data_IF_061184317740
#
_entry.id   IF_061184317740
#
_cell.length_a   1.000
_cell.length_b   1.000
_cell.length_c   1.000
_cell.angle_alpha   90.00
_cell.angle_beta   90.00
_cell.angle_gamma   90.00
#
_symmetry.space_group_name_H-M   'P 1'
#
loop_
_entity.id
_entity.type
_entity.pdbx_description
1 polymer ?
#
# COMPACT_ATOMS: atom_id res chain seq x y z
N UNK A 1 -15.79 -3.84 -17.80
CA UNK A 1 -16.90 -5.55 -18.38
C UNK A 1 -16.03 -6.25 -17.54
N UNK A 2 -17.28 -6.61 -16.33
CA UNK A 2 -16.80 -7.65 -15.46
C UNK A 2 -16.74 -9.01 -16.00
N UNK A 3 -15.99 -9.91 -16.27
CA UNK A 3 -16.10 -11.06 -17.19
C UNK A 3 -17.60 -12.42 -16.62
N UNK A 4 -18.00 -13.06 -17.29
CA UNK A 4 -19.30 -13.79 -16.81
C UNK A 4 -18.96 -14.50 -15.85
N UNK A 5 -20.26 -14.61 -14.87
CA UNK A 5 -20.03 -15.12 -13.59
C UNK A 5 -19.02 -16.52 -13.88
N UNK A 6 -19.53 -17.64 -15.39
CA UNK A 6 -18.84 -18.61 -15.13
C UNK A 6 -17.70 -18.95 -15.45
N UNK A 7 -16.78 -17.57 -15.95
CA UNK A 7 -15.17 -16.86 -16.10
C UNK A 7 -14.69 -16.72 -14.69
N UNK A 8 -15.78 -16.19 -14.23
CA UNK A 8 -14.97 -16.53 -12.71
C UNK A 8 -14.95 -17.82 -11.97
N UNK A 9 -16.04 -18.79 -11.78
CA UNK A 9 -16.01 -19.85 -11.42
C UNK A 9 -14.79 -20.83 -11.47
N UNK A 10 -14.64 -20.47 -13.55
CA UNK A 10 -13.53 -21.11 -14.09
C UNK A 10 -12.38 -20.88 -13.44
N UNK A 11 -12.15 -18.95 -13.09
CA UNK A 11 -10.76 -18.33 -12.42
C UNK A 11 -10.69 -18.97 -11.25
N UNK A 12 -11.04 -18.97 -10.49
CA UNK A 12 -11.48 -19.23 -8.72
C UNK A 12 -10.92 -20.52 -8.39
N UNK A 13 -11.49 -21.96 -9.39
CA UNK A 13 -10.70 -23.19 -9.49
C UNK A 13 -9.43 -23.40 -9.97
N UNK A 14 -8.51 -22.47 -11.09
CA UNK A 14 -7.55 -22.51 -12.15
C UNK A 14 -6.96 -21.83 -10.75
N UNK A 15 -7.34 -20.55 -10.10
CA UNK A 15 -6.23 -19.94 -8.92
C UNK A 15 -5.80 -21.35 -7.70
N UNK A 16 -7.13 -22.07 -7.20
CA UNK A 16 -6.31 -23.20 -6.65
C UNK A 16 -6.06 -24.54 -7.40
N UNK A 17 -5.47 -24.47 -8.32
CA UNK A 17 -5.25 -25.54 -8.98
C UNK A 17 -3.33 -25.75 -8.39
N UNK A 18 -2.50 -26.93 -8.25
CA UNK A 18 -1.55 -27.11 -8.32
C UNK A 18 -0.42 -26.59 -8.92
N UNK A 19 -0.25 -26.06 -9.87
CA UNK A 19 0.01 -25.50 -11.00
C UNK A 19 0.48 -24.30 -10.52
N UNK A 20 -0.67 -23.31 -10.17
CA UNK A 20 -0.82 -22.06 -10.01
C UNK A 20 -0.35 -21.85 -8.16
N UNK A 21 -0.79 -22.61 -7.49
CA UNK A 21 -0.24 -23.18 -6.09
C UNK A 21 1.24 -23.21 -5.65
N UNK A 22 1.58 -24.03 -6.59
CA UNK A 22 3.25 -24.10 -6.76
C UNK A 22 4.12 -22.79 -7.29
N UNK A 23 3.80 -22.03 -7.98
CA UNK A 23 3.92 -21.61 -8.69
C UNK A 23 4.17 -20.01 -7.95
N UNK A 24 2.68 -19.88 -7.23
CA UNK A 24 2.46 -18.83 -5.65
C UNK A 24 3.34 -19.10 -4.91
N UNK A 25 3.74 -20.21 -4.52
CA UNK A 25 4.94 -20.40 -3.58
C UNK A 25 6.34 -20.25 -3.77
N UNK A 26 6.39 -20.64 -4.82
CA UNK A 26 8.05 -20.49 -5.40
C UNK A 26 8.17 -18.72 -5.42
N UNK A 27 7.22 -18.03 -6.12
CA UNK A 27 7.91 -16.76 -6.68
C UNK A 27 8.19 -15.97 -5.36
N UNK A 28 7.85 -15.70 -3.91
CA UNK A 28 8.06 -15.44 -3.26
C UNK A 28 9.37 -15.22 -2.78
N UNK A 29 10.58 -16.58 -3.07
CA UNK A 29 12.01 -16.82 -2.87
C UNK A 29 12.66 -16.45 -3.78
N UNK A 30 12.71 -16.03 -4.62
CA UNK A 30 13.08 -15.63 -5.86
C UNK A 30 13.73 -14.20 -5.80
N UNK A 31 14.83 -13.75 -6.37
CA UNK A 31 15.12 -12.80 -7.04
C UNK A 31 14.37 -12.22 -7.17
N UNK A 32 13.83 -10.31 -7.28
CA UNK A 32 13.07 -9.80 -7.55
C UNK A 32 12.70 -9.58 -8.73
N UNK A 33 13.73 -9.23 -9.62
CA UNK A 33 14.00 -9.45 -11.21
C UNK A 33 13.70 -10.89 -11.51
N UNK A 34 13.70 -12.10 -10.98
CA UNK A 34 13.14 -12.95 -11.53
C UNK A 34 11.96 -13.26 -11.63
N UNK A 35 11.77 -12.65 -10.30
CA UNK A 35 10.26 -12.97 -10.37
C UNK A 35 9.30 -12.12 -11.67
N UNK A 36 9.49 -11.02 -11.74
CA UNK A 36 9.00 -10.11 -12.50
C UNK A 36 9.07 -10.83 -14.27
N UNK A 37 10.65 -11.00 -14.35
CA UNK A 37 10.79 -12.27 -15.66
C UNK A 37 10.02 -13.48 -16.04
N UNK A 38 9.96 -14.08 -14.89
CA UNK A 38 8.85 -15.04 -14.63
C UNK A 38 7.21 -14.68 -14.99
N UNK A 39 6.62 -13.87 -14.25
CA UNK A 39 5.85 -13.45 -14.34
C UNK A 39 5.19 -12.78 -15.93
N UNK A 40 6.47 -12.13 -16.10
CA UNK A 40 6.04 -11.62 -17.92
C UNK A 40 5.33 -12.52 -18.80
N UNK A 41 6.15 -14.12 -18.61
CA UNK A 41 6.01 -14.82 -19.74
C UNK A 41 5.01 -15.85 -19.34
N UNK A 42 4.27 -15.09 -18.69
CA UNK A 42 2.61 -16.52 -17.93
C UNK A 42 1.66 -15.35 -18.87
N UNK A 43 0.61 -15.94 -19.40
CA UNK A 43 -0.61 -15.92 -20.56
C UNK A 43 -1.32 -15.29 -19.53
N UNK A 44 -2.65 -14.29 -19.58
CA UNK A 44 -3.05 -13.35 -19.03
C UNK A 44 -4.10 -14.22 -17.97
N UNK A 45 -4.56 -15.65 -18.46
CA UNK A 45 -5.18 -16.41 -17.67
C UNK A 45 -4.76 -16.93 -16.29
N UNK A 46 -3.56 -17.43 -16.79
CA UNK A 46 -2.43 -17.60 -15.77
C UNK A 46 -2.37 -16.50 -14.43
N UNK A 47 -1.73 -15.38 -14.97
CA UNK A 47 -1.33 -14.01 -13.78
C UNK A 47 -2.81 -13.57 -13.22
N UNK A 48 -4.26 -13.63 -13.90
CA UNK A 48 -5.16 -13.67 -12.97
C UNK A 48 -5.38 -14.75 -12.65
N UNK A 49 -4.86 -15.74 -12.24
CA UNK A 49 -5.56 -17.08 -11.57
C UNK A 49 -4.40 -16.75 -10.13
N UNK A 50 -3.27 -16.50 -10.51
CA UNK A 50 -2.23 -16.25 -9.70
C UNK A 50 -2.31 -15.29 -8.81
N UNK A 51 -2.87 -14.05 -9.52
CA UNK A 51 -2.63 -12.84 -7.90
C UNK A 51 -4.35 -12.98 -7.22
N UNK A 52 -5.28 -14.07 -7.78
CA UNK A 52 -5.98 -14.44 -6.88
C UNK A 52 -6.01 -15.97 -5.89
N UNK A 53 -4.52 -16.39 -5.84
CA UNK A 53 -4.21 -17.68 -5.54
C UNK A 53 -3.47 -16.96 -3.87
N UNK A 54 -3.89 -17.49 -3.22
CA UNK A 54 -3.62 -17.23 -1.58
C UNK A 54 -2.58 -18.88 -0.96
N UNK A 55 -1.64 -18.00 -0.31
CA UNK A 55 -0.78 -18.97 0.35
C UNK A 55 -1.51 -19.67 1.50
N UNK A 56 -1.27 -20.60 2.18
CA UNK A 56 -1.55 -20.99 3.72
C UNK A 56 -2.58 -20.09 4.62
N UNK A 57 -1.77 -18.74 4.93
CA UNK A 57 -1.99 -17.79 5.40
C UNK A 57 -2.65 -16.97 4.98
N UNK A 58 -3.73 -17.12 3.65
CA UNK A 58 -5.05 -16.43 3.12
C UNK A 58 -4.37 -15.18 2.50
N UNK A 59 -2.70 -14.60 2.31
CA UNK A 59 -2.59 -13.87 1.69
C UNK A 59 -2.33 -13.95 0.37
N UNK A 60 -2.77 -12.81 -0.53
CA UNK A 60 -2.70 -12.47 -2.21
C UNK A 60 -0.70 -12.46 -2.45
N UNK A 61 -0.39 -13.58 -3.32
CA UNK A 61 1.15 -13.17 -3.86
C UNK A 61 1.79 -11.34 -4.11
N UNK A 62 0.78 -10.58 -4.30
CA UNK A 62 1.14 -9.25 -4.23
C UNK A 62 1.58 -8.69 -2.66
N UNK A 63 0.97 -9.01 -1.96
CA UNK A 63 1.16 -9.08 -0.93
C UNK A 63 2.19 -9.48 0.09
N UNK A 64 2.02 -10.65 0.06
CA UNK A 64 3.46 -11.24 -0.12
C UNK A 64 5.04 -10.50 -0.41
N UNK A 65 5.03 -10.50 -2.16
CA UNK A 65 6.25 -10.10 -2.63
C UNK A 65 6.02 -8.39 -1.76
N UNK A 66 5.58 -7.53 -1.82
CA UNK A 66 5.66 -6.56 -0.84
C UNK A 66 6.09 -6.51 0.83
N UNK A 67 5.11 -7.47 1.11
CA UNK A 67 5.80 -7.86 2.74
C UNK A 67 7.00 -7.93 2.97
N UNK A 68 7.53 -9.27 2.31
CA UNK A 68 8.72 -9.52 1.53
C UNK A 68 9.89 -8.49 1.46
N UNK A 69 9.62 -7.72 0.48
CA UNK A 69 10.88 -6.71 0.07
C UNK A 69 10.94 -5.67 1.55
N UNK A 70 9.83 -5.40 1.97
CA UNK A 70 9.92 -4.47 3.19
C UNK A 70 10.34 -5.26 4.08
N UNK A 71 10.14 -6.27 4.72
CA UNK A 71 10.64 -6.84 5.46
C UNK A 71 12.49 -7.08 5.82
N UNK A 72 12.56 -7.72 4.38
CA UNK A 72 13.93 -7.85 4.51
C UNK A 72 14.71 -6.84 4.47
N UNK A 73 14.83 -5.52 3.77
CA UNK A 73 14.78 -4.18 3.61
C UNK A 73 15.02 -3.91 4.73
N UNK A 74 14.03 -3.51 5.86
CA UNK A 74 14.29 -3.18 7.06
C UNK A 74 14.98 -3.73 8.13
N UNK A 75 15.11 -5.35 7.81
CA UNK A 75 15.68 -5.84 9.19
C UNK A 75 17.59 -6.65 8.55
N UNK A 76 17.88 -6.29 7.28
CA UNK A 76 18.99 -6.90 6.20
C UNK A 76 19.64 -5.68 6.11
N UNK A 77 20.57 -4.68 6.32
CA UNK A 77 21.19 -3.84 6.14
C UNK A 77 22.02 -3.67 4.59
N UNK A 78 22.41 -5.22 4.46
CA UNK A 78 22.96 -5.24 3.09
C UNK A 78 22.35 -5.25 1.73
N UNK A 79 20.72 -5.21 1.57
CA UNK A 79 20.12 -5.09 0.24
C UNK A 79 19.92 -4.19 -0.43
N UNK A 80 20.73 -2.36 0.03
CA UNK A 80 20.70 -1.26 -0.33
C UNK A 80 21.25 -1.13 -1.73
N UNK A 81 22.01 -2.07 -1.86
CA UNK A 81 23.05 -2.44 -2.75
C UNK A 81 23.04 -2.93 -4.30
N UNK A 82 21.78 -3.49 -3.88
CA UNK A 82 21.63 -4.70 -5.53
C UNK A 82 21.01 -3.55 -6.55
N UNK A 83 21.35 -3.77 -7.73
CA UNK A 83 20.47 -3.35 -9.06
C UNK A 83 18.86 -3.45 -9.24
N UNK A 84 18.43 -4.62 -8.21
CA UNK A 84 17.20 -4.68 -8.14
C UNK A 84 16.81 -4.36 -6.62
N UNK A 85 16.64 -2.53 -6.05
CA UNK A 85 15.98 -2.40 -5.34
C UNK A 85 14.49 -2.30 -5.57
N UNK A 86 13.93 -1.19 -5.44
CA UNK A 86 12.70 -0.65 -5.55
C UNK A 86 12.01 -1.06 -7.05
N UNK A 87 12.87 -0.64 -7.85
CA UNK A 87 12.35 -0.70 -9.33
C UNK A 87 12.06 -1.93 -9.79
N UNK A 88 12.59 -2.99 -9.24
CA UNK A 88 12.49 -4.27 -9.89
C UNK A 88 11.22 -4.61 -8.80
N UNK A 89 10.76 -4.46 -7.93
CA UNK A 89 8.96 -4.86 -7.50
C UNK A 89 8.37 -4.43 -7.84
N UNK A 90 8.71 -2.84 -8.73
CA UNK A 90 7.54 -2.07 -9.42
C UNK A 90 7.29 -2.96 -10.98
N UNK A 91 8.96 -3.25 -11.39
CA UNK A 91 8.50 -4.15 -12.26
C UNK A 91 7.38 -5.33 -11.99
N UNK A 92 8.19 -6.46 -10.88
CA UNK A 92 7.06 -7.31 -10.80
C UNK A 92 5.63 -7.13 -10.11
N UNK A 93 5.55 -6.11 -10.04
CA UNK A 93 3.92 -5.55 -9.65
C UNK A 93 3.33 -5.23 -11.29
N UNK A 94 3.89 -4.57 -11.66
CA UNK A 94 3.53 -4.26 -13.11
C UNK A 94 3.53 -5.52 -14.09
N UNK A 95 4.26 -6.33 -13.89
CA UNK A 95 3.79 -7.59 -14.87
C UNK A 95 2.58 -8.47 -14.16
N UNK A 96 2.82 -8.35 -12.71
CA UNK A 96 1.15 -9.11 -11.99
C UNK A 96 -0.20 -8.30 -12.78
N UNK A 97 -0.02 -6.88 -13.16
CA UNK A 97 -1.28 -5.95 -13.30
C UNK A 97 -1.97 -7.10 -14.56
N UNK A 98 -3.41 -6.78 -14.51
CA UNK A 98 -4.47 -7.43 -15.77
C UNK A 98 -5.86 -6.89 -15.45
N UNK A 99 -6.37 -6.41 -16.18
CA UNK A 99 -7.34 -5.92 -16.75
C UNK A 99 -8.88 -6.11 -15.93
N UNK A 100 -9.25 -7.24 -15.44
CA UNK A 100 -10.31 -7.78 -14.97
C UNK A 100 -10.38 -7.49 -13.63
N UNK A 101 -9.45 -6.89 -12.46
CA UNK A 101 -9.78 -6.60 -11.23
C UNK A 101 -8.04 -5.76 -11.07
N UNK A 102 -8.60 -4.77 -9.92
CA UNK A 102 -7.24 -4.00 -9.76
C UNK A 102 -6.37 -4.63 -8.73
N UNK A 103 -5.17 -5.32 -8.47
CA UNK A 103 -4.19 -6.30 -7.87
C UNK A 103 -3.87 -5.26 -6.95
N UNK A 104 -3.80 -3.95 -6.39
CA UNK A 104 -3.69 -3.29 -5.54
C UNK A 104 -4.59 -2.81 -4.40
N UNK A 105 -6.09 -3.37 -4.81
CA UNK A 105 -7.12 -2.97 -3.96
C UNK A 105 -7.60 -4.69 -3.30
N UNK A 106 -7.07 -5.46 -3.27
CA UNK A 106 -7.03 -6.91 -2.86
C UNK A 106 -7.35 -6.75 -1.12
N UNK A 107 -8.40 -6.85 -0.52
CA UNK A 107 -8.88 -6.88 0.56
C UNK A 107 -9.71 -8.31 1.75
N UNK A 108 -8.80 -9.22 1.68
CA UNK A 108 -9.25 -10.47 1.46
C UNK A 108 -8.06 -10.80 2.66
N UNK A 109 -7.09 -10.71 3.29
CA UNK A 109 -5.37 -11.42 3.57
C UNK A 109 -5.32 -11.11 5.16
N UNK A 110 -3.82 -11.90 5.51
CA UNK A 110 -3.54 -11.90 7.34
C UNK A 110 -3.17 -10.27 6.81
N UNK A 111 -1.83 -10.53 6.14
CA UNK A 111 -1.75 -9.06 6.15
C UNK A 111 -2.69 -7.97 5.62
N UNK A 112 -2.56 -6.66 5.91
CA UNK A 112 -3.49 -5.34 5.67
C UNK A 112 -3.08 -5.85 4.03
N UNK A 113 -3.98 -4.20 3.68
CA UNK A 113 -4.23 -4.18 1.88
C UNK A 113 -2.95 -3.54 1.44
N UNK A 114 -2.57 -3.42 0.33
CA UNK A 114 -1.18 -3.38 -0.23
C UNK A 114 -0.45 -1.79 0.14
N UNK A 115 -1.75 -0.86 0.09
CA UNK A 115 -1.11 0.02 0.32
C UNK A 115 -0.29 0.41 2.18
N UNK A 116 -1.72 0.07 2.87
CA UNK A 116 -1.15 -0.15 4.33
C UNK A 116 0.04 -1.08 4.47
N UNK A 117 0.22 -1.85 3.76
CA UNK A 117 1.58 -3.07 4.28
C UNK A 117 2.75 -1.94 3.74
N UNK A 118 2.68 -1.20 3.04
CA UNK A 118 3.95 -0.57 2.74
C UNK A 118 3.95 0.41 3.68
N UNK A 119 2.76 1.71 4.07
CA UNK A 119 3.29 2.57 4.37
C UNK A 119 3.80 2.37 6.03
N UNK A 120 3.24 0.88 6.71
CA UNK A 120 2.91 0.50 7.87
C UNK A 120 4.60 0.43 7.80
N UNK A 121 4.97 -0.42 7.27
CA UNK A 121 6.81 -0.47 7.86
C UNK A 121 7.46 0.56 8.22
N UNK A 122 7.36 1.78 6.85
CA UNK A 122 8.16 2.70 6.70
C UNK A 122 7.76 3.84 8.04
N UNK A 123 6.48 4.15 8.18
CA UNK A 123 5.78 4.72 9.33
C UNK A 123 6.06 4.41 11.03
N UNK A 124 6.85 2.80 10.97
CA UNK A 124 7.20 2.71 12.16
C UNK A 124 8.91 2.31 11.90
N UNK A 125 9.56 2.36 11.26
CA UNK A 125 11.38 2.17 11.37
C UNK A 125 11.68 4.16 11.46
N UNK A 126 12.76 4.34 12.17
CA UNK A 126 13.27 5.46 12.77
C UNK A 126 14.50 5.31 11.41
N UNK A 127 13.73 4.89 10.22
CA UNK A 127 14.66 5.17 9.30
C UNK A 127 15.09 6.43 8.92
N UNK A 128 15.86 6.99 9.25
CA UNK A 128 16.20 8.86 8.67
C UNK A 128 17.26 8.42 7.39
N UNK A 129 17.17 8.74 6.38
CA UNK A 129 18.03 9.41 5.38
C UNK A 129 18.23 8.23 3.93
N UNK A 130 17.29 7.50 3.69
CA UNK A 130 16.95 6.85 3.03
C UNK A 130 15.61 6.96 2.29
N UNK A 131 15.59 7.21 0.86
CA UNK A 131 14.04 7.11 0.56
C UNK A 131 13.53 5.61 -0.07
N UNK A 132 14.18 4.77 0.74
CA UNK A 132 13.24 3.41 0.75
C UNK A 132 12.21 3.45 1.31
N UNK A 133 11.21 2.62 0.24
CA UNK A 133 9.76 2.79 0.13
C UNK A 133 9.41 3.90 -0.50
N UNK A 134 9.52 4.78 -0.79
CA UNK A 134 8.74 5.83 -1.28
C UNK A 134 8.55 5.31 -2.44
N UNK A 135 9.15 4.98 -3.66
CA UNK A 135 8.75 4.85 -4.98
C UNK A 135 7.64 3.78 -4.97
N UNK A 136 7.97 2.59 -4.11
CA UNK A 136 6.62 1.63 -3.58
C UNK A 136 5.28 2.06 -3.48
N UNK A 137 5.33 2.88 -1.94
CA UNK A 137 4.37 3.80 -1.76
C UNK A 137 3.44 4.48 -3.19
N UNK A 138 4.42 5.30 -3.38
CA UNK A 138 4.03 6.06 -4.88
C UNK A 138 3.22 5.56 -5.65
N UNK A 139 4.12 4.65 -6.34
CA UNK A 139 3.32 3.69 -7.07
C UNK A 139 2.53 3.34 -6.61
N UNK A 140 2.19 2.30 -5.43
CA UNK A 140 0.97 1.69 -5.10
C UNK A 140 -0.14 3.01 -4.99
N UNK A 141 -0.33 4.14 -4.58
CA UNK A 141 -1.10 5.06 -4.27
C UNK A 141 -1.20 5.52 -5.57
N UNK A 142 -0.26 5.43 -6.47
CA UNK A 142 -0.99 6.11 -7.97
C UNK A 142 -1.82 4.98 -8.47
N UNK A 143 -1.93 3.55 -7.54
CA UNK A 143 -3.03 2.73 -8.30
C UNK A 143 -4.02 2.12 -7.65
N UNK A 144 -4.21 2.55 -5.99
CA UNK A 144 -5.69 2.23 -5.57
C UNK A 144 -6.95 3.17 -5.97
N UNK A 145 -7.89 2.30 -5.71
CA UNK A 145 -9.59 3.02 -6.02
C UNK A 145 -9.71 4.02 -5.00
N UNK A 146 -9.21 3.87 -3.67
CA UNK A 146 -9.20 4.15 -2.59
C UNK A 146 -8.55 4.51 -1.87
N UNK A 147 -7.87 5.80 -1.36
CA UNK A 147 -6.25 5.80 -1.12
C UNK A 147 -6.26 6.31 0.46
N UNK A 148 -7.56 6.23 0.71
CA UNK A 148 -8.30 6.30 2.46
C UNK A 148 -8.61 4.81 3.08
N UNK A 149 -8.64 4.16 2.37
CA UNK A 149 -9.30 2.76 2.25
C UNK A 149 -8.89 2.14 3.33
N UNK A 150 -9.53 1.87 4.88
CA UNK A 150 -8.89 0.83 6.37
C UNK A 150 -9.67 -0.42 5.66
N UNK A 151 -8.93 -1.60 5.87
CA UNK A 151 -9.21 -2.77 6.36
C UNK A 151 -8.25 -3.47 7.01
N UNK A 152 -8.87 -2.93 8.37
CA UNK A 152 -7.94 -3.05 9.79
C UNK A 152 -8.32 -3.83 10.55
N UNK A 153 -9.68 -4.78 10.54
CA UNK A 153 -10.47 -5.79 10.80
C UNK A 153 -9.17 -6.65 11.75
N UNK A 154 -8.38 -7.15 11.24
CA UNK A 154 -6.68 -7.75 11.36
C UNK A 154 -6.04 -7.44 12.30
N UNK A 155 -6.38 -6.16 12.14
CA UNK A 155 -4.41 -5.51 12.84
C UNK A 155 -4.42 -5.48 14.61
N UNK A 156 -5.69 -5.54 14.62
CA UNK A 156 -6.07 -5.75 16.30
C UNK A 156 -5.66 -6.71 17.28
N UNK A 157 -5.86 -8.40 16.04
CA UNK A 157 -5.48 -9.63 16.26
C UNK A 157 -4.03 -10.02 15.97
N UNK A 158 -3.10 -8.97 15.14
CA UNK A 158 -1.94 -9.71 14.61
C UNK A 158 -1.01 -8.86 15.59
N UNK A 159 -1.44 -7.41 16.07
CA UNK A 159 -0.28 -6.82 16.68
C UNK A 159 -1.32 -5.58 17.71
N UNK A 160 -1.44 -6.33 18.71
CA UNK A 160 -2.77 -6.16 19.89
C UNK A 160 -1.93 -4.75 20.57
N UNK A 161 -0.35 -5.00 20.81
CA UNK A 161 0.09 -3.75 21.50
C UNK A 161 1.10 -2.58 20.62
N UNK A 162 0.22 -2.80 19.18
CA UNK A 162 0.72 -1.40 18.01
C UNK A 162 -0.11 -0.61 18.70
N UNK A 163 1.15 0.97 19.04
CA UNK A 163 0.03 2.11 19.17
C UNK A 163 -1.13 2.72 18.50
N UNK A 164 -1.16 1.65 17.24
CA UNK A 164 -2.27 2.05 16.55
C UNK A 164 -3.45 0.84 16.79
N UNK A 165 -3.43 -0.25 17.71
CA UNK A 165 -4.44 -0.14 17.96
C UNK A 165 -5.52 0.64 18.85
N UNK A 166 -4.77 1.89 19.50
CA UNK A 166 -5.25 2.84 20.20
C UNK A 166 -6.00 3.71 18.82
N UNK A 167 -5.34 3.73 18.13
CA UNK A 167 -5.68 5.21 16.74
C UNK A 167 -7.22 4.80 16.27
N UNK A 168 -7.55 3.51 16.21
CA UNK A 168 -8.63 2.49 15.77
C UNK A 168 -8.04 2.76 14.43
N UNK A 169 -9.23 2.55 13.34
CA UNK A 169 -8.80 1.91 12.03
C UNK A 169 -8.10 3.48 11.69
N UNK A 170 -7.11 3.17 11.31
CA UNK A 170 -5.70 4.39 10.72
C UNK A 170 -5.86 4.34 9.36
N UNK A 171 -5.96 5.55 8.73
CA UNK A 171 -5.63 5.86 6.90
C UNK A 171 -3.89 5.64 6.87
N UNK A 172 -3.76 5.67 5.75
CA UNK A 172 -2.13 5.44 5.43
C UNK A 172 -1.73 7.08 5.81
N UNK A 173 -2.57 7.82 5.65
CA UNK A 173 -1.86 9.50 5.81
C UNK A 173 -1.81 9.50 7.09
N UNK A 174 -2.99 9.37 8.00
CA UNK A 174 -2.87 9.51 9.55
C UNK A 174 -1.45 8.35 10.17
N UNK A 175 -1.36 7.50 9.70
CA UNK A 175 0.25 6.86 10.28
C UNK A 175 1.44 7.49 9.47
N UNK A 176 1.37 8.00 8.59
CA UNK A 176 2.43 9.23 8.35
C UNK A 176 2.39 10.23 9.34
N UNK A 177 1.46 11.52 9.17
CA UNK A 177 1.38 12.44 10.41
C UNK A 177 1.73 11.96 11.61
N UNK A 178 1.27 10.69 12.36
CA UNK A 178 1.56 9.99 13.03
C UNK A 178 3.31 10.08 13.66
N UNK A 179 3.99 9.41 12.57
CA UNK A 179 4.96 9.55 12.82
C UNK A 179 5.59 10.50 12.39
N UNK A 180 5.35 11.43 11.96
CA UNK A 180 6.27 13.12 12.03
C UNK A 180 6.70 12.90 10.52
N UNK A 181 6.72 12.00 9.51
CA UNK A 181 7.20 11.95 7.95
C UNK A 181 6.41 12.75 7.11
N UNK A 182 7.13 13.70 7.22
CA UNK A 182 6.72 14.97 6.38
C UNK A 182 6.89 14.49 4.87
N UNK A 183 7.99 13.91 4.19
CA UNK A 183 7.98 13.18 2.80
C UNK A 183 6.88 12.28 2.85
N UNK A 184 6.22 11.15 3.38
CA UNK A 184 5.08 10.28 2.96
C UNK A 184 4.27 10.91 3.26
N UNK A 185 3.91 11.65 4.23
CA UNK A 185 2.42 12.84 4.23
C UNK A 185 2.32 13.29 2.81
N UNK A 186 3.73 14.21 2.31
CA UNK A 186 3.31 14.82 0.84
C UNK A 186 2.87 13.78 -0.17
N UNK A 187 3.44 12.58 -0.43
CA UNK A 187 3.40 11.59 -0.98
C UNK A 187 1.94 11.29 -1.10
N UNK A 188 1.32 10.94 0.22
CA UNK A 188 -0.21 10.45 0.14
C UNK A 188 -0.56 11.55 -0.28
N UNK A 189 -0.82 12.85 0.09
CA UNK A 189 -1.57 14.20 -0.15
C UNK A 189 -1.68 14.58 -1.57
N UNK A 190 -0.04 14.13 -2.05
CA UNK A 190 -0.48 14.37 -3.52
C UNK A 190 -0.90 13.44 -4.55
N UNK A 191 -1.18 12.13 -4.20
CA UNK A 191 -2.20 11.24 -4.63
C UNK A 191 -3.80 11.15 -4.06
N UNK A 192 -4.11 12.18 -3.69
CA UNK A 192 -5.69 12.64 -2.93
C UNK A 192 -5.73 11.77 -1.34
N UNK A 193 -4.75 11.53 -0.73
CA UNK A 193 -5.33 10.94 0.43
C UNK A 193 -6.13 12.33 1.11
N UNK A 194 -7.04 12.28 1.89
CA UNK A 194 -7.80 13.27 2.45
C UNK A 194 -7.35 13.37 3.87
N UNK A 195 -6.89 14.64 4.39
CA UNK A 195 -6.28 14.70 5.56
C UNK A 195 -7.47 14.91 6.32
N UNK A 196 -8.59 15.79 6.28
CA UNK A 196 -9.62 15.63 6.91
C UNK A 196 -10.89 13.99 6.96
N UNK A 197 -10.16 12.90 6.79
CA UNK A 197 -10.73 11.78 6.82
C UNK A 197 -10.83 11.02 8.33
N UNK A 198 -11.78 11.08 8.97
CA UNK A 198 -11.91 10.85 10.29
C UNK A 198 -12.13 9.62 10.53
N UNK A 199 -11.18 8.44 11.51
CA UNK A 199 -11.57 7.11 11.35
C UNK A 199 -12.35 7.23 12.61
N UNK A 200 -12.60 5.86 13.13
CA UNK A 200 -13.57 4.98 13.96
C UNK A 200 -13.23 5.96 15.64
N UNK A 201 -12.36 6.70 15.76
CA UNK A 201 -12.46 7.37 17.30
C UNK A 201 -12.43 8.82 17.02
N UNK A 202 -13.09 9.30 15.61
CA UNK A 202 -13.38 10.79 15.16
C UNK A 202 -12.24 11.52 15.07
N UNK A 203 -10.69 11.01 15.17
CA UNK A 203 -9.64 11.02 15.00
C UNK A 203 -9.26 11.89 13.13
N UNK A 204 -8.74 12.93 12.77
CA UNK A 204 -8.36 13.14 11.55
C UNK A 204 -7.19 13.48 11.60
N UNK A 205 -6.10 13.71 10.43
CA UNK A 205 -5.02 14.13 10.57
C UNK A 205 -3.80 15.48 11.25
N UNK A 206 -5.53 16.48 11.04
CA UNK A 206 -5.17 17.42 12.09
C UNK A 206 -4.83 17.30 13.64
N UNK A 207 -5.87 16.38 14.06
CA UNK A 207 -5.99 16.35 15.37
C UNK A 207 -4.92 14.99 16.11
N UNK A 208 -4.20 14.48 14.96
CA UNK A 208 -3.11 13.63 15.05
C UNK A 208 -1.90 14.60 14.85
N UNK A 209 -1.49 15.54 14.01
CA UNK A 209 -0.33 16.25 13.94
C UNK A 209 -0.29 17.57 15.01
N UNK A 210 -1.47 18.00 15.89
CA UNK A 210 -1.75 18.77 17.05
C UNK A 210 -1.38 18.15 17.94
N UNK A 211 -1.59 16.66 18.29
CA UNK A 211 -1.58 15.82 19.40
C UNK A 211 0.16 15.90 19.72
N UNK A 212 0.34 15.56 18.37
CA UNK A 212 2.22 15.35 18.64
C UNK A 212 2.97 17.15 17.98
N UNK A 213 2.29 17.91 18.55
CA UNK A 213 3.22 19.25 18.31
C UNK A 213 4.25 19.58 19.03
N UNK A 214 4.21 19.19 19.87
CA UNK A 214 5.45 19.10 21.00
C UNK A 214 6.84 18.34 20.26
N UNK A 215 6.29 16.64 20.31
CA UNK A 215 7.49 15.75 19.54
C UNK A 215 7.94 16.09 17.69
N UNK A 216 6.99 16.88 17.25
CA UNK A 216 7.16 16.92 15.83
C UNK A 216 7.18 18.20 15.67
N UNK A 217 7.34 19.68 16.17
CA UNK A 217 7.37 21.03 15.82
C UNK A 217 7.79 21.16 14.60
N UNK A 218 8.50 21.25 13.71
CA UNK A 218 8.54 21.15 12.58
C UNK A 218 7.79 20.95 11.41
N UNK A 219 7.68 19.40 11.37
CA UNK A 219 6.26 18.51 11.21
C UNK A 219 5.01 19.13 11.13
N UNK A 220 4.66 19.79 12.40
CA UNK A 220 3.05 20.42 12.61
C UNK A 220 3.03 21.47 11.70
N UNK A 221 3.87 22.31 11.44
CA UNK A 221 4.20 23.70 10.89
C UNK A 221 4.03 22.83 9.35
N UNK A 222 4.90 22.62 8.89
CA UNK A 222 4.77 22.12 7.50
C UNK A 222 3.13 21.31 7.40
N UNK A 223 2.93 20.68 7.78
CA UNK A 223 1.83 20.14 7.36
C UNK A 223 0.32 20.94 7.37
N UNK A 224 0.15 22.09 8.62
CA UNK A 224 -0.64 22.95 8.11
C UNK A 224 -0.39 23.76 6.83
N UNK A 225 1.00 24.33 6.33
CA UNK A 225 1.09 24.38 5.43
C UNK A 225 0.55 23.97 4.22
N UNK A 226 1.24 23.04 4.50
CA UNK A 226 0.54 22.00 3.16
C UNK A 226 -1.24 21.92 2.95
N UNK A 227 -1.56 21.83 4.08
CA UNK A 227 -3.14 21.23 3.97
C UNK A 227 -3.91 22.90 4.02
N UNK A 228 -3.58 24.00 3.92
CA UNK A 228 -3.61 24.93 3.79
C UNK A 228 -3.84 24.95 1.90
N UNK A 229 -2.23 25.07 1.47
CA UNK A 229 -2.61 25.58 0.45
C UNK A 229 -3.40 24.78 -0.82
N UNK A 230 -3.91 23.10 -0.07
CA UNK A 230 -4.60 22.26 -1.20
C UNK A 230 -6.16 22.57 -0.72
N UNK A 231 -6.60 22.46 0.55
CA UNK A 231 -8.14 23.71 0.39
C UNK A 231 -8.06 24.70 -0.49
N UNK A 232 -7.33 25.38 -0.57
CA UNK A 232 -7.25 26.94 -1.53
C UNK A 232 -7.18 26.51 -3.00
N UNK A 233 -6.54 25.88 -3.48
CA UNK A 233 -6.57 25.10 -4.75
C UNK A 233 -8.01 24.21 -5.16
N UNK A 234 -8.81 23.41 -4.32
CA UNK A 234 -9.84 23.14 -4.41
C UNK A 234 -10.73 24.08 -4.73
N UNK A 235 -10.80 25.41 -3.35
CA UNK A 235 -11.72 26.11 -3.74
C UNK A 235 -11.64 27.10 -4.94
N UNK A 236 -10.53 27.01 -5.07
CA UNK A 236 -10.48 27.88 -7.09
C UNK A 236 -11.06 27.07 -7.80
N UNK A 237 -10.54 25.17 -7.83
CA UNK A 237 -10.93 24.34 -9.07
C UNK A 237 -12.71 24.15 -8.82
N UNK A 238 -13.30 24.25 -7.80
CA UNK A 238 -14.94 24.87 -7.43
C UNK A 238 -15.13 25.65 -8.30
N UNK A 239 -14.62 26.74 -7.79
CA UNK A 239 -14.91 28.18 -8.24
C UNK A 239 -15.06 28.08 -9.88
N UNK A 240 -14.20 27.54 -10.65
CA UNK A 240 -13.79 27.49 -11.84
C UNK A 240 -14.96 26.83 -13.08
N UNK A 241 -15.31 25.32 -12.54
CA UNK A 241 -16.91 24.53 -12.80
C UNK A 241 -17.87 25.47 -12.46
N UNK A 242 -18.22 26.70 -11.65
CA UNK A 242 -19.50 26.89 -11.21
C UNK A 242 -19.46 28.08 -12.56
N UNK A 243 -18.35 28.16 -13.20
CA UNK A 243 -18.37 29.60 -14.38
C UNK A 243 -18.66 28.65 -15.58
N UNK A 244 -18.67 27.92 -15.52
CA UNK A 244 -19.16 26.73 -17.16
C UNK A 244 -20.58 26.53 -17.35
#
# INVERSE_FOLDING_TARGET
>A
MIGSPFDNQKLMALAQSDKILSLRNELPDLPISEVANKVMKLDTMTREALNLAKNPHGNFLVHSLIHNFLYFSVNIHDTYTTPDGEGGLIEALKALEVDRFNIYDLSKSFIPNTLFAATYYFANTKMSEHDVGRLIVTHVASKVSDIDQMDTQDIKKVAPNDIVANVGHATPLMRAVYAGDLQLTRILIEHGANPDFKNENGLDCHRIAHDNQNTYPEFYREFLAMTLVNRQQDNAAVKKVRRL
#
